data_IF_651154763644
#
_entry.id   IF_651154763644
#
_cell.length_a   1.000
_cell.length_b   1.000
_cell.length_c   1.000
_cell.angle_alpha   90.00
_cell.angle_beta   90.00
_cell.angle_gamma   90.00
#
_symmetry.space_group_name_H-M   'P 1'
#
loop_
_entity.id
_entity.type
_entity.pdbx_description
1 polymer ?
#
# COMPACT_ATOMS: atom_id res chain seq x y z
N UNK A 1 -4.69 -13.60 -14.78
CA UNK A 1 -5.90 -13.28 -13.25
C UNK A 1 -5.15 -13.35 -12.26
N UNK A 2 -5.18 -12.08 -11.71
CA UNK A 2 -3.92 -12.31 -10.47
C UNK A 2 -5.00 -12.52 -9.59
N UNK A 3 -4.27 -13.35 -8.20
CA UNK A 3 -5.28 -13.75 -7.36
C UNK A 3 -5.31 -13.23 -6.12
N UNK A 4 -6.79 -12.52 -5.87
CA UNK A 4 -6.52 -11.57 -4.83
C UNK A 4 -6.65 -11.72 -3.04
N UNK A 5 -6.28 -11.44 -2.76
CA UNK A 5 -6.27 -11.83 -0.82
C UNK A 5 -6.36 -10.28 -0.35
N UNK A 6 -7.36 -10.33 0.70
CA UNK A 6 -7.71 -9.22 1.72
C UNK A 6 -7.03 -9.11 2.89
N UNK A 7 -6.68 -8.10 3.16
CA UNK A 7 -6.19 -8.12 4.17
C UNK A 7 -6.51 -6.42 5.07
N UNK A 8 -6.50 -7.15 6.57
CA UNK A 8 -7.06 -6.14 7.42
C UNK A 8 -6.54 -5.85 8.37
N UNK A 9 -6.49 -4.74 8.52
CA UNK A 9 -5.62 -4.06 9.84
C UNK A 9 -6.39 -2.72 10.61
N UNK A 10 -5.90 -2.65 11.82
CA UNK A 10 -5.78 -1.25 12.55
C UNK A 10 -5.30 -0.23 11.67
N UNK A 11 -6.49 0.79 11.29
CA UNK A 11 -5.75 2.03 10.98
C UNK A 11 -5.24 2.81 11.77
N UNK A 12 -3.76 3.57 12.07
CA UNK A 12 -3.10 3.96 13.15
C UNK A 12 -3.47 5.31 13.33
N UNK A 13 -4.53 5.98 12.25
CA UNK A 13 -4.64 7.24 12.34
C UNK A 13 -6.29 7.59 12.72
N UNK A 14 -6.95 6.45 12.46
CA UNK A 14 -8.67 6.64 13.06
C UNK A 14 -8.83 5.46 14.31
N UNK A 15 -8.22 4.40 14.67
CA UNK A 15 -7.96 3.32 15.47
C UNK A 15 -9.55 2.64 14.62
N UNK A 16 -9.61 2.62 13.82
CA UNK A 16 -10.69 1.68 13.41
C UNK A 16 -10.27 0.35 12.52
N UNK A 17 -11.16 -0.73 12.13
CA UNK A 17 -10.46 -1.61 11.52
C UNK A 17 -11.01 -1.56 10.29
N UNK A 18 -9.64 -1.35 8.99
CA UNK A 18 -9.58 -1.42 7.65
C UNK A 18 -10.07 -2.39 7.37
N UNK A 19 -10.02 -2.93 5.70
CA UNK A 19 -9.66 -3.98 4.93
C UNK A 19 -9.36 -3.39 3.55
N UNK A 20 -8.80 -3.77 2.88
CA UNK A 20 -8.26 -3.50 1.77
C UNK A 20 -8.10 -4.94 0.53
N UNK A 21 -8.23 -4.99 -0.75
CA UNK A 21 -7.95 -6.26 -1.65
C UNK A 21 -6.94 -6.22 -2.11
N UNK A 22 -5.77 -6.64 -2.17
CA UNK A 22 -4.69 -6.53 -2.72
C UNK A 22 -4.37 -7.78 -3.71
N UNK A 23 -3.86 -7.18 -5.18
CA UNK A 23 -3.14 -8.69 -5.93
C UNK A 23 -2.26 -9.76 -4.93
N UNK A 24 -2.38 -11.20 -4.99
CA UNK A 24 -1.32 -11.83 -4.10
C UNK A 24 0.14 -11.64 -4.77
N UNK A 25 0.11 -11.41 -6.20
CA UNK A 25 1.34 -11.16 -6.61
C UNK A 25 2.33 -10.47 -6.59
N UNK A 26 1.10 -9.13 -5.72
CA UNK A 26 2.88 -8.33 -5.24
C UNK A 26 3.18 -8.77 -4.18
N UNK A 27 2.50 -9.67 -3.13
CA UNK A 27 3.35 -10.46 -2.16
C UNK A 27 4.40 -11.74 -2.26
N UNK A 28 3.76 -12.50 -3.26
CA UNK A 28 4.44 -13.74 -3.62
C UNK A 28 4.97 -13.48 -5.05
N UNK A 29 5.16 -12.54 -5.71
CA UNK A 29 6.20 -12.10 -6.26
C UNK A 29 7.41 -11.19 -6.01
N UNK A 30 7.37 -10.92 -4.87
CA UNK A 30 8.54 -10.26 -4.43
C UNK A 30 9.84 -10.91 -3.96
N UNK A 31 10.86 -10.50 -4.09
CA UNK A 31 11.84 -11.21 -3.35
C UNK A 31 12.46 -10.78 -1.85
N UNK A 32 11.35 -9.36 -1.66
CA UNK A 32 12.47 -8.59 -0.40
C UNK A 32 10.73 -8.02 0.37
N UNK A 33 11.32 -9.00 1.63
CA UNK A 33 9.76 -8.56 2.22
C UNK A 33 10.49 -7.72 3.48
N UNK A 34 9.73 -7.12 4.20
CA UNK A 34 8.26 -6.97 3.84
C UNK A 34 7.87 -6.26 2.66
N UNK A 35 7.23 -6.26 1.98
CA UNK A 35 6.55 -5.26 1.17
C UNK A 35 5.48 -3.98 1.22
N UNK A 36 6.05 -3.63 0.58
CA UNK A 36 5.60 -1.89 1.06
C UNK A 36 4.30 -1.80 0.13
N UNK A 37 3.01 -1.99 0.68
CA UNK A 37 1.32 -1.19 -0.23
C UNK A 37 0.76 0.00 0.28
N UNK A 38 0.88 0.72 -0.62
CA UNK A 38 0.17 2.30 -0.17
C UNK A 38 -1.52 2.03 0.29
N UNK A 39 -1.98 2.36 1.49
CA UNK A 39 -3.10 2.77 1.42
C UNK A 39 -3.56 3.98 1.74
N UNK A 40 -5.15 3.97 0.76
CA UNK A 40 -4.77 5.93 1.01
C UNK A 40 -5.82 5.74 1.85
N UNK A 41 -5.74 6.56 3.05
CA UNK A 41 -6.72 6.65 4.29
C UNK A 41 -7.74 7.82 3.37
N UNK A 42 -6.85 9.12 3.39
CA UNK A 42 -7.77 10.22 3.18
C UNK A 42 -7.05 11.13 1.75
N UNK A 43 -7.59 12.26 1.53
CA UNK A 43 -7.00 12.99 0.17
C UNK A 43 -5.35 14.13 0.61
N UNK A 44 -5.04 13.62 1.61
CA UNK A 44 -4.41 14.01 2.19
C UNK A 44 -2.99 13.20 3.02
N UNK A 45 -3.46 11.77 3.43
CA UNK A 45 -3.29 10.94 3.91
C UNK A 45 -2.92 9.41 3.36
N UNK A 46 -1.51 9.15 3.07
CA UNK A 46 -1.55 7.55 2.93
C UNK A 46 -0.83 6.60 3.54
N UNK A 47 -1.34 5.83 3.88
CA UNK A 47 -0.42 4.52 4.64
C UNK A 47 0.12 3.60 4.27
N UNK A 48 1.73 3.75 4.29
CA UNK A 48 2.55 2.28 3.87
C UNK A 48 2.09 1.33 4.86
N UNK A 49 1.55 0.43 4.57
CA UNK A 49 1.55 -0.58 5.00
C UNK A 49 2.69 -1.92 4.61
N UNK A 50 3.61 -2.19 5.54
CA UNK A 50 4.48 -3.46 5.49
C UNK A 50 3.78 -4.89 5.25
N UNK A 51 3.70 -5.42 4.83
CA UNK A 51 3.07 -6.80 4.37
C UNK A 51 4.31 -7.66 4.06
N UNK A 52 4.24 -8.76 4.92
CA UNK A 52 4.96 -10.17 4.40
C UNK A 52 4.62 -11.25 3.81
N UNK A 53 5.44 -12.35 3.83
CA UNK A 53 4.74 -13.58 2.48
C UNK A 53 3.43 -14.66 3.03
N UNK A 54 3.12 -13.98 4.67
CA UNK A 54 2.35 -14.54 4.54
C UNK A 54 0.52 -13.86 4.72
N UNK A 55 0.98 -12.89 4.21
CA UNK A 55 0.05 -11.35 4.06
C UNK A 55 -0.70 -11.08 5.05
N UNK A 56 0.95 -10.91 6.36
CA UNK A 56 0.46 -10.27 7.42
C UNK A 56 0.67 -9.20 7.65
N UNK A 57 0.65 -7.42 8.60
CA UNK A 57 1.07 -6.78 8.40
C UNK A 57 1.65 -6.29 9.33
N UNK A 58 3.12 -5.97 9.37
CA UNK A 58 4.07 -6.15 9.93
C UNK A 58 4.39 -4.65 11.00
N UNK A 59 4.37 -3.74 10.24
CA UNK A 59 4.40 -2.26 10.44
C UNK A 59 3.30 -1.14 9.49
N UNK A 60 3.49 0.16 9.93
CA UNK A 60 3.06 0.97 9.51
C UNK A 60 3.69 2.11 9.33
N UNK A 61 3.60 3.15 8.36
CA UNK A 61 4.17 4.12 8.07
C UNK A 61 3.14 4.69 7.27
N UNK A 62 3.16 6.43 8.12
CA UNK A 62 2.21 7.33 7.82
C UNK A 62 2.95 8.57 6.96
N UNK A 63 2.49 8.69 5.68
CA UNK A 63 2.94 9.88 4.80
C UNK A 63 1.56 10.71 4.39
N UNK A 64 1.99 12.11 5.29
CA UNK A 64 0.85 13.16 5.18
C UNK A 64 1.76 13.78 3.86
N UNK A 65 0.75 13.84 2.80
CA UNK A 65 1.25 14.38 1.08
C UNK A 65 0.20 16.00 1.23
N UNK A 66 0.71 16.72 0.08
CA UNK A 66 -0.13 18.14 0.12
C UNK A 66 -1.42 17.73 -1.32
N UNK A 67 -2.45 17.77 -1.15
CA UNK A 67 -3.70 17.49 -1.31
C UNK A 67 -3.23 16.87 -3.09
N UNK A 68 -3.01 17.70 -3.77
CA UNK A 68 -2.24 17.63 -5.21
C UNK A 68 -1.99 16.37 -5.45
N UNK A 69 -0.36 16.17 -4.76
CA UNK A 69 0.06 14.91 -5.17
C UNK A 69 -0.66 13.69 -4.56
N UNK A 70 -1.56 13.33 -3.82
CA UNK A 70 -2.15 11.76 -2.95
C UNK A 70 -3.14 11.81 -4.61
N UNK A 71 -3.57 12.67 -5.30
CA UNK A 71 -4.44 12.31 -5.93
C UNK A 71 -4.00 11.98 -7.33
N UNK A 72 -2.52 12.48 -7.40
CA UNK A 72 -1.71 12.17 -8.88
C UNK A 72 -1.32 10.77 -8.27
N UNK A 73 -1.24 10.36 -7.04
CA UNK A 73 -0.48 8.79 -6.84
C UNK A 73 -1.88 7.98 -6.40
N UNK A 74 -3.22 8.51 -6.34
CA UNK A 74 -4.54 7.57 -6.55
C UNK A 74 -4.24 7.05 -7.92
N UNK A 75 -4.30 8.20 -8.99
CA UNK A 75 -4.00 8.11 -10.33
C UNK A 75 -3.60 7.12 -11.48
N UNK A 76 -2.09 7.71 -10.60
CA UNK A 76 -1.27 6.76 -10.75
C UNK A 76 -1.41 5.39 -9.96
N UNK A 77 -1.79 5.10 -8.97
CA UNK A 77 -1.69 3.50 -7.90
C UNK A 77 -2.93 2.67 -8.31
N UNK A 78 -4.02 3.74 -8.85
CA UNK A 78 -5.36 2.88 -9.74
C UNK A 78 -5.11 2.38 -11.32
N UNK A 79 -4.05 3.16 -11.67
CA UNK A 79 -3.67 2.47 -12.78
C UNK A 79 -2.46 1.74 -12.64
N UNK A 80 -1.76 1.56 -11.71
CA UNK A 80 -0.51 0.87 -11.44
C UNK A 80 -1.38 -0.48 -10.61
N UNK A 81 -1.91 -1.29 -11.42
CA UNK A 81 -2.69 -2.65 -10.81
C UNK A 81 -1.22 -3.64 -10.82
N UNK A 82 0.02 -2.65 -10.84
CA UNK A 82 1.78 -3.83 -11.30
C UNK A 82 2.52 -3.46 -10.27
N UNK A 83 2.58 -3.83 -9.41
CA UNK A 83 4.01 -3.96 -8.93
C UNK A 83 4.89 -3.20 -8.81
N UNK A 84 4.47 -1.83 -8.62
CA UNK A 84 6.00 -1.31 -8.43
C UNK A 84 6.38 -1.31 -7.15
N UNK A 85 7.65 -1.88 -7.78
CA UNK A 85 8.81 -2.65 -6.62
C UNK A 85 9.20 -1.22 -5.97
N UNK A 86 9.81 -1.53 -4.67
CA UNK A 86 10.88 -0.63 -3.56
C UNK A 86 11.76 0.48 -4.42
N UNK A 87 12.06 0.24 -4.89
CA UNK A 87 12.43 0.92 -6.04
C UNK A 87 12.13 2.39 -6.96
N UNK A 88 10.98 2.12 -7.08
CA UNK A 88 10.17 3.36 -8.25
C UNK A 88 9.48 4.35 -6.62
N UNK A 89 9.69 3.88 -5.19
CA UNK A 89 9.69 5.10 -4.49
C UNK A 89 10.95 5.95 -3.91
N UNK A 90 11.89 5.32 -4.42
CA UNK A 90 12.87 6.43 -3.93
C UNK A 90 12.85 7.09 -5.03
N UNK A 91 12.37 7.39 -6.34
CA UNK A 91 12.26 8.20 -7.53
C UNK A 91 10.65 9.09 -7.35
N UNK A 92 10.41 9.16 -6.14
CA UNK A 92 8.58 9.66 -6.09
C UNK A 92 8.79 10.82 -4.82
N UNK A 93 9.85 10.59 -4.06
CA UNK A 93 10.83 11.45 -2.75
C UNK A 93 11.82 12.23 -3.65
#
# INVERSE_FOLDING_TARGET
>A
MGEKTTIKFECPKCHQWHQDVIDSTLVTGSKIFPVRYPYVHDASLVILCYIDAHFTIRGFEQITLGKNTVDALVKKGKEQKAATTAADWKNIF
#
